data_IF_437748224050
#
_entry.id   IF_437748224050
#
_cell.length_a   1.000
_cell.length_b   1.000
_cell.length_c   1.000
_cell.angle_alpha   90.00
_cell.angle_beta   90.00
_cell.angle_gamma   90.00
#
_symmetry.space_group_name_H-M   'P 1'
#
loop_
_entity.id
_entity.type
_entity.pdbx_description
1 polymer ?
#
# COMPACT_ATOMS: atom_id res chain seq x y z
N UNK A 1 59.17 -11.44 27.09
CA UNK A 1 59.77 -11.10 25.81
C UNK A 1 58.36 -11.37 24.70
N UNK A 2 58.01 -10.10 23.83
CA UNK A 2 56.49 -10.44 23.40
C UNK A 2 57.59 -9.49 22.41
N UNK A 3 56.90 -10.46 21.21
CA UNK A 3 56.98 -10.56 19.81
C UNK A 3 55.90 -9.69 19.39
N UNK A 4 55.94 -8.40 18.89
CA UNK A 4 55.30 -7.87 17.89
C UNK A 4 55.58 -8.15 16.03
N UNK A 5 54.26 -8.87 15.94
CA UNK A 5 54.20 -9.19 15.02
C UNK A 5 54.13 -7.92 13.88
N UNK A 6 55.19 -7.58 13.01
CA UNK A 6 54.35 -6.85 11.69
C UNK A 6 53.42 -6.96 11.24
N UNK A 7 52.32 -6.19 11.06
CA UNK A 7 51.24 -6.01 10.44
C UNK A 7 51.65 -5.51 9.22
N UNK A 8 51.02 -6.47 8.20
CA UNK A 8 51.44 -6.37 6.67
C UNK A 8 50.35 -5.94 6.30
N UNK A 9 50.65 -4.46 5.96
CA UNK A 9 49.21 -3.65 4.95
C UNK A 9 49.14 -4.48 4.10
N UNK A 10 47.66 -4.87 3.92
CA UNK A 10 46.43 -5.35 3.67
C UNK A 10 46.08 -4.34 1.92
N UNK A 11 47.15 -5.05 1.21
CA UNK A 11 47.40 -4.53 -0.22
C UNK A 11 45.50 -4.51 -0.84
N UNK A 12 44.73 -3.93 -0.40
CA UNK A 12 43.20 -4.06 -0.79
C UNK A 12 43.61 -3.53 -2.41
N UNK A 13 42.98 -4.64 -3.50
CA UNK A 13 43.10 -3.68 -4.88
C UNK A 13 42.03 -2.67 -4.59
N UNK A 14 42.97 -1.41 -4.66
CA UNK A 14 41.82 -0.27 -4.72
C UNK A 14 40.79 -0.23 -6.54
N UNK A 15 41.59 -0.64 -6.90
CA UNK A 15 41.21 -0.42 -8.60
C UNK A 15 39.98 -0.98 -8.29
N UNK A 16 39.48 -2.72 -8.44
CA UNK A 16 38.68 -3.24 -8.71
C UNK A 16 37.53 -3.17 -7.69
N UNK A 17 37.86 -2.41 -6.50
CA UNK A 17 36.62 -1.84 -5.39
C UNK A 17 36.31 -0.40 -5.69
N UNK A 18 36.75 0.21 -6.67
CA UNK A 18 36.69 1.72 -6.92
C UNK A 18 36.09 1.51 -7.81
N UNK A 19 35.77 0.68 -9.03
CA UNK A 19 34.98 0.03 -10.66
C UNK A 19 34.06 -0.39 -10.02
N UNK A 20 34.20 -0.78 -9.06
CA UNK A 20 32.40 -1.65 -8.10
C UNK A 20 31.88 -0.27 -7.56
N UNK A 21 31.67 0.59 -6.94
CA UNK A 21 31.99 1.50 -6.23
C UNK A 21 31.15 2.37 -7.12
N UNK A 22 31.77 2.83 -8.24
CA UNK A 22 31.49 3.84 -9.38
C UNK A 22 30.56 2.89 -10.49
N UNK A 23 30.26 2.21 -10.09
CA UNK A 23 29.53 1.15 -10.91
C UNK A 23 27.76 1.06 -10.24
N UNK A 24 27.73 0.90 -8.78
CA UNK A 24 26.74 0.57 -8.06
C UNK A 24 26.52 2.57 -7.47
N UNK A 25 27.35 3.46 -8.08
CA UNK A 25 26.89 4.44 -7.85
C UNK A 25 26.52 5.26 -8.88
N UNK A 26 26.09 5.23 -10.63
CA UNK A 26 26.05 5.11 -11.55
C UNK A 26 24.42 4.46 -11.91
N UNK A 27 24.63 3.14 -11.43
CA UNK A 27 23.44 2.69 -10.65
C UNK A 27 21.72 3.46 -10.27
N UNK A 28 22.84 3.99 -8.57
CA UNK A 28 21.99 4.31 -7.72
C UNK A 28 21.37 5.80 -8.58
N UNK A 29 22.42 6.88 -9.09
CA UNK A 29 21.93 8.33 -10.00
C UNK A 29 20.95 7.86 -11.11
N UNK A 30 21.67 7.03 -11.66
CA UNK A 30 20.34 6.45 -12.85
C UNK A 30 19.06 6.36 -12.05
N UNK A 31 18.48 5.29 -11.10
CA UNK A 31 17.84 5.03 -10.71
C UNK A 31 16.69 6.13 -10.03
N UNK A 32 17.63 7.18 -9.11
CA UNK A 32 17.24 8.33 -9.15
C UNK A 32 16.81 9.54 -10.35
N UNK A 33 17.19 9.70 -10.94
CA UNK A 33 17.09 10.39 -12.22
C UNK A 33 15.97 9.97 -13.08
N UNK A 34 15.31 8.50 -13.19
CA UNK A 34 14.26 7.62 -13.49
C UNK A 34 13.50 8.09 -13.08
N UNK A 35 12.78 7.82 -11.20
CA UNK A 35 12.07 8.15 -10.14
C UNK A 35 11.85 9.82 -10.68
N UNK A 36 12.79 10.60 -10.87
CA UNK A 36 12.47 11.95 -11.28
C UNK A 36 11.90 12.35 -12.50
N UNK A 37 12.27 11.61 -14.02
CA UNK A 37 11.81 12.11 -14.83
C UNK A 37 10.13 11.72 -14.55
N UNK A 38 9.97 9.73 -14.17
CA UNK A 38 8.76 9.46 -13.90
C UNK A 38 7.67 10.70 -12.82
N UNK A 39 8.34 11.53 -12.26
CA UNK A 39 7.23 12.07 -10.78
C UNK A 39 6.79 12.72 -11.90
N UNK A 40 5.58 12.87 -11.56
CA UNK A 40 4.41 13.89 -12.40
C UNK A 40 4.77 15.26 -11.63
N UNK A 41 5.28 15.81 -13.19
CA UNK A 41 5.49 17.90 -12.64
C UNK A 41 4.05 18.29 -12.19
N UNK A 42 3.38 18.19 -11.15
CA UNK A 42 2.37 18.98 -10.81
C UNK A 42 2.29 20.24 -11.48
N UNK A 43 1.49 20.40 -12.70
CA UNK A 43 1.25 21.67 -13.60
C UNK A 43 0.60 22.44 -12.28
N UNK A 44 0.87 23.32 -11.69
CA UNK A 44 0.18 23.95 -11.43
C UNK A 44 -1.24 24.87 -12.49
N UNK A 45 -1.77 23.98 -13.11
CA UNK A 45 -2.80 24.27 -13.31
C UNK A 45 -4.55 25.45 -12.56
N UNK A 46 -4.13 26.75 -12.70
CA UNK A 46 -5.56 26.84 -12.38
C UNK A 46 -6.35 26.46 -12.63
N UNK A 47 -7.39 25.76 -11.78
CA UNK A 47 -8.96 24.79 -11.68
C UNK A 47 -9.62 25.31 -12.99
N UNK A 48 -9.39 24.80 -13.79
CA UNK A 48 -10.83 25.25 -15.22
C UNK A 48 -11.73 24.71 -14.99
N UNK A 49 -13.31 25.11 -14.74
CA UNK A 49 -14.45 24.73 -14.23
C UNK A 49 -14.72 23.14 -15.39
N UNK A 50 -14.39 22.24 -14.48
CA UNK A 50 -14.54 21.08 -15.36
C UNK A 50 -15.95 20.74 -15.75
N UNK A 51 -16.48 20.22 -17.33
CA UNK A 51 -18.30 19.99 -17.14
C UNK A 51 -18.30 18.40 -16.30
N UNK A 52 -19.17 18.42 -15.86
CA UNK A 52 -19.84 17.32 -14.41
C UNK A 52 -19.85 16.02 -15.30
N UNK A 53 -18.79 15.36 -16.17
CA UNK A 53 -18.71 13.87 -16.31
C UNK A 53 -18.57 13.32 -15.03
N UNK A 54 -19.91 12.20 -15.51
CA UNK A 54 -20.07 11.12 -14.41
C UNK A 54 -19.25 10.50 -14.32
N UNK A 55 -18.24 9.72 -12.85
CA UNK A 55 -17.09 9.15 -12.22
C UNK A 55 -16.03 9.89 -12.31
N UNK A 56 -15.86 10.63 -11.16
CA UNK A 56 -14.75 10.87 -10.69
C UNK A 56 -13.78 9.57 -10.08
N UNK A 57 -12.67 9.48 -11.08
CA UNK A 57 -11.99 8.73 -9.89
C UNK A 57 -11.18 8.87 -8.78
N UNK A 58 -11.39 8.56 -7.66
CA UNK A 58 -11.14 9.09 -6.52
C UNK A 58 -9.73 8.65 -6.12
N UNK A 59 -8.85 9.37 -6.56
CA UNK A 59 -7.28 9.01 -6.50
C UNK A 59 -6.69 9.47 -4.70
N UNK A 60 -7.72 10.14 -3.75
CA UNK A 60 -7.38 10.19 -2.64
C UNK A 60 -7.54 8.44 -1.89
N UNK A 61 -7.03 8.00 -1.17
CA UNK A 61 -6.90 6.82 -0.05
C UNK A 61 -8.50 7.07 0.33
N UNK A 62 -9.12 5.57 0.25
CA UNK A 62 -10.24 5.12 0.02
C UNK A 62 -10.77 5.70 1.66
N UNK A 63 -10.00 6.04 2.41
CA UNK A 63 -10.51 5.84 4.21
C UNK A 63 -10.46 7.51 4.18
N UNK A 64 -10.13 8.57 3.22
CA UNK A 64 -10.21 9.69 3.13
C UNK A 64 -11.15 10.66 2.27
N UNK A 65 -11.40 9.70 1.01
CA UNK A 65 -12.71 10.22 0.31
C UNK A 65 -13.69 10.08 0.76
N UNK A 66 -14.65 11.14 0.09
CA UNK A 66 -15.99 11.46 0.31
C UNK A 66 -16.85 10.24 -0.29
N UNK A 67 -16.16 9.39 -1.05
CA UNK A 67 -16.87 8.13 -1.32
C UNK A 67 -16.71 7.01 -0.32
N UNK A 68 -15.06 6.71 0.63
CA UNK A 68 -14.91 5.98 0.92
C UNK A 68 -16.00 6.58 2.44
N UNK A 69 -16.39 7.22 2.98
CA UNK A 69 -16.93 7.99 3.99
C UNK A 69 -17.89 7.60 3.60
N UNK A 70 -18.91 7.86 2.46
CA UNK A 70 -20.24 7.09 1.71
C UNK A 70 -20.24 5.81 2.42
N UNK A 71 -19.11 4.63 1.92
CA UNK A 71 -19.20 3.53 1.66
C UNK A 71 -18.85 2.58 3.43
N UNK A 72 -17.79 3.50 4.18
CA UNK A 72 -18.06 3.18 5.98
C UNK A 72 -19.29 3.54 6.41
N UNK A 73 -19.76 4.63 6.06
CA UNK A 73 -21.24 5.10 6.54
C UNK A 73 -22.29 3.90 6.38
N UNK A 74 -22.70 3.06 4.95
CA UNK A 74 -23.48 2.06 4.54
C UNK A 74 -23.16 1.15 5.89
N UNK A 75 -21.78 0.90 5.79
CA UNK A 75 -21.05 -0.72 6.05
C UNK A 75 -21.73 -0.73 7.54
N UNK A 76 -21.45 0.38 8.37
CA UNK A 76 -21.85 0.75 9.66
C UNK A 76 -23.25 0.90 10.24
N UNK A 77 -24.18 1.42 9.21
CA UNK A 77 -25.72 1.17 9.32
C UNK A 77 -26.12 -0.57 8.63
N UNK A 78 -25.17 -1.24 7.97
CA UNK A 78 -25.39 -2.74 7.65
C UNK A 78 -25.45 -3.32 9.15
N UNK A 79 -23.77 -2.99 9.59
CA UNK A 79 -23.70 -3.51 10.95
C UNK A 79 -24.48 -3.42 12.07
N UNK A 80 -25.53 -2.79 12.14
CA UNK A 80 -26.49 -1.60 13.28
C UNK A 80 -27.15 -2.64 13.20
N UNK A 81 -27.70 -2.96 12.00
CA UNK A 81 -29.03 -4.11 12.17
C UNK A 81 -28.68 -5.53 12.65
N UNK A 82 -27.18 -5.76 12.97
CA UNK A 82 -26.90 -6.88 13.64
C UNK A 82 -27.12 -6.54 15.33
N UNK A 83 -27.02 -7.86 15.86
CA UNK A 83 -27.19 -7.73 17.35
C UNK A 83 -25.76 -7.94 17.90
N UNK A 84 -24.87 -6.99 18.57
CA UNK A 84 -23.78 -7.72 18.63
C UNK A 84 -23.66 -8.22 20.30
N UNK A 85 -23.07 -9.24 20.17
CA UNK A 85 -22.63 -10.36 21.76
C UNK A 85 -21.96 -10.10 22.68
N UNK A 86 -20.87 -9.53 21.69
CA UNK A 86 -19.31 -8.95 22.09
C UNK A 86 -18.93 -7.77 21.04
N UNK A 87 -18.58 -7.05 21.38
CA UNK A 87 -18.10 -5.72 20.46
C UNK A 87 -16.61 -5.81 20.45
N UNK A 88 -15.78 -5.98 21.30
CA UNK A 88 -14.40 -6.52 21.73
C UNK A 88 -13.90 -7.85 21.19
N UNK A 89 -14.69 -8.63 20.76
CA UNK A 89 -14.44 -10.32 20.58
C UNK A 89 -14.17 -10.19 18.71
N UNK A 90 -15.38 -8.79 18.26
CA UNK A 90 -15.98 -9.06 17.05
C UNK A 90 -17.22 -9.93 16.41
N UNK A 91 -17.72 -10.46 17.58
CA UNK A 91 -19.11 -11.78 18.31
C UNK A 91 -19.88 -11.03 17.73
N UNK A 92 -21.14 -10.99 16.58
CA UNK A 92 -22.31 -10.47 16.41
C UNK A 92 -23.07 -11.76 16.38
N UNK A 93 -24.17 -11.63 16.58
CA UNK A 93 -25.69 -12.82 16.58
C UNK A 93 -26.48 -12.63 15.04
N UNK A 94 -26.30 -13.41 14.61
CA UNK A 94 -26.77 -13.97 13.03
C UNK A 94 -28.71 -14.63 13.59
N UNK A 95 -29.09 -13.62 13.06
CA UNK A 95 -31.04 -14.70 13.06
C UNK A 95 -30.87 -15.82 12.03
N UNK A 96 -31.60 -16.91 12.71
CA UNK A 96 -31.31 -17.86 11.50
C UNK A 96 -31.60 -18.07 10.44
N UNK A 97 -32.58 -17.14 10.25
CA UNK A 97 -33.51 -17.42 8.79
C UNK A 97 -32.50 -16.67 7.25
N UNK A 98 -31.23 -15.60 8.27
CA UNK A 98 -30.43 -15.26 7.24
C UNK A 98 -29.11 -16.03 7.03
N UNK A 99 -29.08 -16.85 8.36
CA UNK A 99 -28.14 -17.83 8.19
C UNK A 99 -28.40 -19.08 7.20
N UNK A 100 -29.78 -19.42 7.13
CA UNK A 100 -30.50 -20.59 5.86
C UNK A 100 -30.44 -19.30 4.78
N UNK A 101 -30.53 -18.29 4.55
CA UNK A 101 -30.86 -17.56 3.11
C UNK A 101 -29.11 -17.75 2.89
N UNK A 102 -27.74 -17.66 3.60
CA UNK A 102 -26.87 -17.29 3.27
C UNK A 102 -26.20 -18.99 3.25
N UNK A 103 -26.33 -20.07 3.61
CA UNK A 103 -26.25 -21.21 3.42
C UNK A 103 -26.76 -21.93 2.10
N UNK A 104 -27.89 -21.92 1.51
CA UNK A 104 -28.42 -21.36 0.31
C UNK A 104 -27.81 -20.98 -1.20
N UNK A 105 -27.44 -19.51 -0.55
CA UNK A 105 -26.87 -18.59 -1.41
C UNK A 105 -25.26 -19.18 -1.86
N UNK A 106 -24.95 -19.82 -0.48
CA UNK A 106 -23.69 -20.65 -0.78
C UNK A 106 -23.36 -22.11 -1.38
N UNK A 107 -24.23 -22.46 -1.14
CA UNK A 107 -24.62 -24.15 -1.23
C UNK A 107 -24.41 -24.25 -2.69
N UNK A 108 -24.13 -23.57 -3.81
CA UNK A 108 -24.57 -23.97 -4.98
C UNK A 108 -23.78 -24.18 -5.65
N UNK A 109 -22.00 -24.66 -5.40
CA UNK A 109 -21.09 -25.08 -5.92
C UNK A 109 -20.39 -26.40 -4.90
N UNK A 110 -21.19 -27.23 -5.31
CA UNK A 110 -20.79 -29.16 -4.93
C UNK A 110 -20.58 -29.62 -7.07
N UNK A 111 -19.40 -29.84 -7.39
CA UNK A 111 -19.54 -30.27 -8.62
C UNK A 111 -20.06 -31.75 -8.80
#
# INVERSE_FOLDING_TARGET
MSTHEPHDPDHVATRPIARIALGSALVFFASLGVAWALLPRATAETPRPAPATIGSLETTPILDGDRGRQIASAQRAELDRWRWIDRDAGLAEMPIERAIDRLLDGGGTEP
#
